data_IF_946992168551
#
_entry.id   IF_946992168551
#
_cell.length_a   1.000
_cell.length_b   1.000
_cell.length_c   1.000
_cell.angle_alpha   90.00
_cell.angle_beta   90.00
_cell.angle_gamma   90.00
#
_symmetry.space_group_name_H-M   'P 1'
#
loop_
_entity.id
_entity.type
_entity.pdbx_description
1 polymer ?
#
# COMPACT_ATOMS: atom_id res chain seq x y z
N UNK A 1 -17.60 -7.43 -4.77
CA UNK A 1 -15.58 -7.58 -5.31
C UNK A 1 -15.11 -7.30 -4.04
N UNK A 2 -14.37 -7.95 -3.96
CA UNK A 2 -12.87 -7.55 -2.62
C UNK A 2 -11.41 -8.11 -3.31
N UNK A 3 -10.94 -7.84 -2.85
CA UNK A 3 -9.11 -7.56 -3.66
C UNK A 3 -8.86 -9.34 -3.03
N UNK A 4 -8.06 -10.09 -3.57
CA UNK A 4 -7.47 -10.92 -2.80
C UNK A 4 -6.36 -10.65 -1.98
N UNK A 5 -6.06 -11.26 -0.96
CA UNK A 5 -5.42 -11.20 0.51
C UNK A 5 -4.27 -12.30 0.76
N UNK A 6 -3.22 -11.63 1.08
CA UNK A 6 -2.05 -12.23 1.34
C UNK A 6 -1.88 -11.84 3.11
N UNK A 7 -1.36 -13.00 3.80
CA UNK A 7 -0.64 -12.86 4.81
C UNK A 7 0.79 -12.94 5.10
N UNK A 8 1.99 -12.47 5.36
CA UNK A 8 3.31 -12.68 5.20
C UNK A 8 4.31 -12.03 6.50
N UNK A 9 5.50 -12.47 7.14
CA UNK A 9 6.13 -12.18 7.96
C UNK A 9 7.63 -11.16 7.87
N UNK A 10 7.49 -11.06 6.01
CA UNK A 10 8.28 -10.34 5.56
C UNK A 10 8.03 -8.96 5.53
N UNK A 11 9.29 -8.06 5.87
CA UNK A 11 9.35 -6.16 5.85
C UNK A 11 8.42 -6.39 4.06
N UNK A 12 8.44 -7.06 2.74
CA UNK A 12 8.20 -6.66 1.96
C UNK A 12 7.02 -7.10 1.74
N UNK A 13 6.36 -7.93 2.32
CA UNK A 13 4.80 -8.49 2.55
C UNK A 13 4.32 -7.19 1.82
N UNK A 14 4.41 -5.86 2.25
CA UNK A 14 3.27 -4.95 1.62
C UNK A 14 3.43 -4.01 0.40
N UNK A 15 4.54 -4.79 -0.44
CA UNK A 15 4.57 -4.26 -1.55
C UNK A 15 3.71 -5.16 -3.33
N UNK A 16 3.06 -6.23 -2.48
CA UNK A 16 1.98 -6.26 -3.16
C UNK A 16 0.57 -6.04 -3.40
N UNK A 17 0.40 -4.70 -2.47
CA UNK A 17 -0.46 -4.16 -2.54
C UNK A 17 -0.46 -2.79 -3.84
N UNK A 18 0.80 -2.71 -4.01
CA UNK A 18 0.73 -2.16 -5.52
C UNK A 18 0.06 -3.03 -6.72
N UNK A 19 -0.07 -3.86 -6.59
CA UNK A 19 -1.03 -4.52 -7.42
C UNK A 19 -2.62 -5.00 -6.69
N UNK A 20 -2.51 -4.25 -6.42
CA UNK A 20 -4.08 -4.32 -5.76
C UNK A 20 -4.48 -5.77 -4.91
N UNK A 21 -3.68 -6.65 -4.32
CA UNK A 21 -3.65 -6.95 -3.84
C UNK A 21 -3.51 -6.74 -2.31
N UNK A 22 -4.15 -7.04 -1.45
CA UNK A 22 -4.08 -6.17 0.29
C UNK A 22 -3.26 -7.60 0.74
N UNK A 23 -1.89 -7.38 0.98
CA UNK A 23 -0.77 -7.59 1.90
C UNK A 23 -0.57 -7.10 2.91
N UNK A 24 -0.94 -8.30 4.00
CA UNK A 24 -0.82 -7.88 5.53
C UNK A 24 0.26 -8.14 6.14
N UNK A 25 1.44 -7.17 6.70
CA UNK A 25 2.43 -8.11 7.55
C UNK A 25 1.81 -8.01 8.62
N UNK A 26 2.64 -9.22 9.01
CA UNK A 26 2.07 -10.08 10.54
C UNK A 26 3.17 -10.73 11.63
N UNK A 27 2.28 -10.81 12.27
CA UNK A 27 4.04 -11.50 13.68
C UNK A 27 4.18 -12.83 12.98
N UNK A 28 5.25 -13.42 13.43
CA UNK A 28 5.24 -15.06 13.34
C UNK A 28 4.09 -16.11 13.62
N UNK A 29 3.80 -15.67 14.80
CA UNK A 29 2.52 -16.53 15.34
C UNK A 29 1.40 -16.33 14.73
N UNK A 30 1.22 -15.05 13.99
CA UNK A 30 0.04 -14.91 13.19
C UNK A 30 -0.30 -15.61 12.18
N UNK A 31 0.95 -15.57 11.20
CA UNK A 31 1.25 -15.83 9.91
C UNK A 31 1.02 -17.54 10.43
N UNK A 32 1.68 -18.40 11.28
CA UNK A 32 1.44 -19.53 11.71
C UNK A 32 0.31 -20.03 11.81
N UNK A 33 -0.29 -19.19 12.60
CA UNK A 33 -1.93 -19.42 12.68
C UNK A 33 -2.55 -19.62 11.66
N UNK A 34 -2.73 -18.60 10.32
CA UNK A 34 -2.68 -18.79 9.44
C UNK A 34 -2.79 -20.19 8.56
N UNK A 35 -1.50 -20.02 8.18
CA UNK A 35 -1.14 -21.17 7.84
C UNK A 35 -1.69 -22.80 7.69
N UNK A 36 -2.15 -22.72 9.38
CA UNK A 36 -2.51 -23.74 9.78
C UNK A 36 -4.29 -23.91 10.00
N UNK A 37 -4.56 -22.96 9.25
CA UNK A 37 -6.03 -22.25 8.92
C UNK A 37 -6.37 -21.74 10.65
N UNK A 38 -6.26 -21.58 11.49
CA UNK A 38 -6.93 -20.87 12.36
C UNK A 38 -7.00 -19.29 12.36
N UNK A 39 -8.27 -19.17 12.37
CA UNK A 39 -8.97 -17.44 12.62
C UNK A 39 -7.70 -16.46 13.34
N UNK A 40 -7.41 -15.56 12.55
CA UNK A 40 -6.99 -14.29 13.36
C UNK A 40 -7.62 -13.15 13.78
N UNK A 41 -8.35 -12.65 14.70
CA UNK A 41 -9.15 -11.69 14.98
C UNK A 41 -8.03 -10.56 15.33
N UNK A 42 -8.72 -9.96 13.90
CA UNK A 42 -8.29 -7.91 14.03
C UNK A 42 -9.13 -6.98 13.93
N UNK A 43 -9.31 -5.93 14.39
CA UNK A 43 -10.15 -4.66 14.10
C UNK A 43 -10.13 -4.24 12.48
N UNK A 44 -11.19 -4.20 12.03
CA UNK A 44 -11.28 -3.66 10.70
C UNK A 44 -10.95 -2.06 10.87
N UNK A 45 -9.61 -1.52 10.26
CA UNK A 45 -9.10 -0.39 10.39
C UNK A 45 -10.24 0.65 9.29
N UNK A 46 -9.88 1.78 10.20
CA UNK A 46 -10.55 2.95 8.87
C UNK A 46 -9.34 3.11 7.48
N UNK A 47 -10.33 3.89 7.08
CA UNK A 47 -9.55 3.95 5.51
C UNK A 47 -9.34 5.54 5.34
N UNK A 48 -8.11 5.60 5.03
CA UNK A 48 -7.62 7.07 4.38
C UNK A 48 -7.51 7.16 3.27
N UNK A 49 -8.22 7.93 2.63
CA UNK A 49 -8.15 8.21 0.77
C UNK A 49 -7.01 9.31 0.46
N UNK A 50 -6.08 8.91 -0.32
CA UNK A 50 -4.99 10.22 -0.17
C UNK A 50 -5.31 10.40 -2.38
N UNK A 51 -5.27 10.76 -2.60
CA UNK A 51 -5.74 11.53 -4.40
C UNK A 51 -4.47 12.16 -4.87
N UNK A 52 -3.82 11.30 -5.74
CA UNK A 52 -3.02 11.64 -6.54
C UNK A 52 -3.58 12.35 -7.53
N UNK A 53 -3.31 14.13 -8.03
CA UNK A 53 -3.74 14.44 -9.27
C UNK A 53 -2.26 15.06 -10.08
N UNK A 54 -2.44 14.78 -11.25
CA UNK A 54 -1.41 16.08 -12.34
C UNK A 54 -0.31 14.70 -12.28
N UNK A 55 0.74 15.25 -12.98
CA UNK A 55 2.12 14.38 -13.50
C UNK A 55 2.99 15.13 -12.72
N UNK A 56 4.45 14.40 -12.47
CA UNK A 56 5.32 14.60 -12.03
C UNK A 56 5.95 15.78 -12.83
N UNK A 57 6.39 16.92 -12.37
CA UNK A 57 7.04 17.89 -13.20
C UNK A 57 8.72 17.68 -13.82
N UNK A 58 9.07 17.68 -14.51
CA UNK A 58 10.08 17.36 -15.01
C UNK A 58 11.49 17.75 -14.15
N UNK A 59 12.48 16.94 -13.73
CA UNK A 59 13.51 17.01 -12.75
C UNK A 59 13.09 16.80 -11.81
N UNK A 60 11.94 16.06 -11.18
CA UNK A 60 11.34 15.43 -9.83
C UNK A 60 11.46 13.70 -10.57
N UNK A 61 12.08 12.91 -9.43
CA UNK A 61 12.12 11.44 -9.17
C UNK A 61 11.27 11.01 -8.54
N UNK A 62 10.46 9.75 -8.46
CA UNK A 62 9.60 8.58 -8.21
C UNK A 62 10.44 8.96 -6.46
N UNK A 63 11.35 8.55 -6.43
CA UNK A 63 12.01 8.52 -4.82
C UNK A 63 11.56 9.96 -4.23
N UNK A 64 11.68 11.51 -4.94
CA UNK A 64 11.21 12.79 -4.35
C UNK A 64 9.28 12.48 -3.87
N UNK A 65 9.29 11.78 -4.68
CA UNK A 65 7.33 11.38 -4.61
C UNK A 65 7.34 11.07 -3.38
N UNK A 66 7.77 9.52 -3.19
CA UNK A 66 7.32 8.69 -2.20
C UNK A 66 7.97 8.99 -0.85
N UNK A 67 8.93 9.81 -1.04
CA UNK A 67 9.23 11.24 0.27
C UNK A 67 8.22 11.93 0.90
N UNK A 68 7.79 12.55 -0.33
CA UNK A 68 6.64 13.44 -0.14
C UNK A 68 5.29 12.76 0.61
N UNK A 69 4.66 12.34 0.01
CA UNK A 69 3.94 10.82 -0.19
C UNK A 69 3.56 10.66 1.89
N UNK A 70 5.23 10.13 2.27
CA UNK A 70 5.37 9.84 3.69
C UNK A 70 5.52 10.87 4.45
N UNK A 71 6.18 11.90 4.35
CA UNK A 71 5.54 12.94 4.79
C UNK A 71 5.00 13.58 5.37
N UNK A 72 3.72 13.34 4.39
CA UNK A 72 2.31 14.33 4.34
C UNK A 72 1.22 13.28 5.21
N UNK A 73 1.93 11.79 4.90
CA UNK A 73 1.05 10.85 5.57
C UNK A 73 1.53 11.16 6.95
N UNK A 74 2.61 11.09 7.24
CA UNK A 74 2.64 11.01 8.80
C UNK A 74 2.51 12.74 9.42
N UNK A 75 2.01 13.35 8.57
CA UNK A 75 1.86 14.79 9.73
C UNK A 75 0.30 14.77 9.72
N UNK A 76 -0.46 13.79 9.29
CA UNK A 76 -2.02 13.48 9.19
C UNK A 76 -2.35 12.65 9.94
N UNK A 77 -1.74 11.93 10.23
CA UNK A 77 -1.27 10.42 11.21
C UNK A 77 -2.65 9.77 11.03
N UNK A 78 -1.61 8.40 10.60
CA UNK A 78 -2.59 7.33 9.86
C UNK A 78 -2.34 6.29 10.29
N UNK A 79 -1.61 6.22 11.32
CA UNK A 79 -1.50 4.96 12.56
C UNK A 79 -2.01 4.19 12.95
N UNK A 80 -2.22 2.87 12.72
CA UNK A 80 -3.56 1.92 12.93
C UNK A 80 -4.27 1.89 11.53
N UNK A 81 -4.22 2.80 9.95
CA UNK A 81 -5.33 3.08 9.46
C UNK A 81 -4.95 2.36 8.67
N UNK A 82 -5.85 1.78 6.72
CA UNK A 82 -5.18 1.60 5.93
C UNK A 82 -5.42 3.52 5.29
N UNK A 83 -3.93 3.48 3.86
CA UNK A 83 -4.13 4.19 3.38
C UNK A 83 -4.91 3.82 1.82
N UNK A 84 -5.66 4.40 0.99
CA UNK A 84 -6.07 3.98 -0.34
C UNK A 84 -5.45 4.96 -1.34
N UNK A 85 -4.57 4.82 -2.08
CA UNK A 85 -4.58 5.68 -3.09
C UNK A 85 -5.27 6.01 -4.45
N UNK A 86 -5.53 6.98 -4.76
CA UNK A 86 -6.30 7.11 -6.00
C UNK A 86 -6.14 8.23 -6.62
N UNK A 87 -7.05 8.74 -7.63
CA UNK A 87 -7.12 9.83 -8.82
C UNK A 87 -6.52 9.54 -10.06
N UNK A 88 -6.29 10.73 -10.88
CA UNK A 88 -5.78 10.86 -12.08
C UNK A 88 -4.73 10.44 -11.94
N UNK A 89 -3.93 11.07 -11.65
CA UNK A 89 -2.35 10.78 -11.11
C UNK A 89 -1.57 9.74 -11.05
N UNK A 90 -2.70 8.23 -10.82
CA UNK A 90 -2.01 6.95 -10.70
C UNK A 90 -2.03 6.51 -12.07
N UNK A 91 -2.24 7.07 -13.09
CA UNK A 91 -2.09 6.61 -14.36
C UNK A 91 -1.09 6.63 -14.96
N UNK A 92 -0.21 8.03 -14.40
CA UNK A 92 1.12 8.36 -15.39
C UNK A 92 2.07 7.59 -13.78
N UNK A 93 1.59 7.01 -13.10
CA UNK A 93 2.90 6.36 -11.95
C UNK A 93 2.62 5.05 -12.25
N UNK A 94 4.06 4.41 -12.83
CA UNK A 94 4.39 3.11 -12.84
C UNK A 94 4.51 2.15 -11.51
N UNK A 95 3.75 0.85 -12.06
CA UNK A 95 3.92 -0.21 -11.21
C UNK A 95 4.88 -0.25 -9.85
N UNK A 96 6.10 0.05 -9.93
CA UNK A 96 7.56 -0.38 -9.60
C UNK A 96 7.51 0.28 -8.52
N UNK A 97 7.28 2.15 -8.50
CA UNK A 97 6.61 3.32 -7.72
C UNK A 97 5.15 2.85 -6.66
N UNK A 98 4.51 2.40 -7.88
CA UNK A 98 3.53 2.02 -6.64
C UNK A 98 3.68 0.82 -5.32
N UNK A 99 4.73 -0.11 -5.60
CA UNK A 99 5.34 -1.42 -4.97
C UNK A 99 5.72 -0.61 -3.79
N UNK A 100 6.80 0.56 -3.95
CA UNK A 100 8.07 1.31 -3.55
C UNK A 100 6.81 1.84 -2.26
N UNK A 101 5.99 2.45 -2.50
CA UNK A 101 5.14 3.38 -2.02
C UNK A 101 4.35 2.53 -0.94
N UNK A 102 3.88 0.90 -1.57
CA UNK A 102 3.05 0.41 -0.83
C UNK A 102 3.94 0.06 0.59
N UNK A 103 5.06 -0.26 0.22
CA UNK A 103 6.11 -1.35 0.88
C UNK A 103 6.75 0.00 2.00
N UNK A 104 6.63 1.22 1.77
CA UNK A 104 7.04 2.11 2.97
C UNK A 104 5.51 2.41 4.06
N UNK A 105 4.44 1.55 3.64
CA UNK A 105 3.38 2.05 4.66
C UNK A 105 3.47 2.16 6.17
N UNK A 106 4.74 1.60 6.48
CA UNK A 106 5.41 1.29 8.31
C UNK A 106 6.11 2.58 7.99
N UNK A 107 6.77 3.00 7.36
CA UNK A 107 7.54 4.29 7.53
C UNK A 107 6.58 5.63 7.67
N UNK A 108 5.20 5.62 7.33
CA UNK A 108 4.50 6.71 7.62
C UNK A 108 3.14 6.12 8.68
N UNK A 109 3.48 4.90 8.90
CA UNK A 109 2.48 4.74 10.10
C UNK A 109 1.49 3.88 9.62
N UNK A 110 1.15 3.74 8.39
CA UNK A 110 0.03 3.26 8.20
C UNK A 110 -0.14 1.65 8.43
N UNK A 111 -0.73 1.02 8.41
CA UNK A 111 -1.11 -0.68 8.84
C UNK A 111 -0.91 -1.16 6.94
N UNK A 112 -1.61 -0.82 6.54
CA UNK A 112 -1.30 -0.66 4.39
C UNK A 112 -1.84 0.40 3.92
N UNK A 113 -1.01 0.77 2.42
CA UNK A 113 -1.04 1.38 1.97
C UNK A 113 -1.34 0.78 0.40
N UNK A 114 -2.48 0.90 -0.43
CA UNK A 114 -3.10 0.31 -1.32
C UNK A 114 -3.53 1.12 -2.42
N UNK A 115 -2.93 -0.38 -4.02
CA UNK A 115 -3.37 1.02 -4.69
C UNK A 115 -4.76 -0.28 -5.98
N UNK A 116 -5.52 1.10 -6.72
CA UNK A 116 -6.37 -0.14 -7.13
C UNK A 116 -5.88 -0.47 -8.38
N UNK A 117 -6.61 -2.00 -8.78
CA UNK A 117 -6.49 -2.10 -10.41
C UNK A 117 -6.79 -1.95 -11.27
N UNK A 118 -5.86 -1.31 -12.01
CA UNK A 118 -6.09 -0.68 -13.72
C UNK A 118 -5.36 -1.03 -14.76
N UNK A 119 -5.52 -0.29 -15.91
CA UNK A 119 -4.45 -0.18 -16.91
C UNK A 119 -2.86 -0.89 -16.54
N UNK A 120 -2.77 -0.01 -15.55
CA UNK A 120 -0.98 0.19 -15.42
C UNK A 120 -0.39 -1.35 -14.74
N UNK A 121 -1.58 -1.81 -13.83
CA UNK A 121 -1.87 -2.97 -13.36
C UNK A 121 -1.92 -3.98 -14.21
N UNK A 122 -2.67 -4.10 -15.26
CA UNK A 122 -3.25 -4.72 -15.99
C UNK A 122 -2.05 -4.93 -17.28
N UNK A 123 -1.30 -4.40 -17.45
CA UNK A 123 -0.25 -3.83 -18.59
C UNK A 123 0.87 -4.85 -18.16
N UNK A 124 1.20 -4.59 -16.32
CA UNK A 124 2.36 -5.37 -16.02
C UNK A 124 2.03 -6.87 -16.38
N UNK A 125 1.05 -7.47 -16.11
CA UNK A 125 0.30 -8.67 -15.78
C UNK A 125 0.60 -9.11 -17.37
#
# INVERSE_FOLDING_TARGET
AYPDTLVGTDSHTTMINGLGILGWGVGGIEAEAAMLGQPVSMLIPDVVGFKLTGKLREGITATDLVLTVTQMLRKHGVVGKFVEFYGDGLADLPLADRATIANMSPEFGATCGFFPVDDVTLGYM
#
